data_IF_237209349966
#
_entry.id   IF_237209349966
#
_cell.length_a   1.000
_cell.length_b   1.000
_cell.length_c   1.000
_cell.angle_alpha   90.00
_cell.angle_beta   90.00
_cell.angle_gamma   90.00
#
_symmetry.space_group_name_H-M   'P 1'
#
loop_
_entity.id
_entity.type
_entity.pdbx_description
1 polymer ?
#
# COMPACT_ATOMS: atom_id res chain seq x y z
N UNK A 1 -3.39 22.71 13.15
CA UNK A 1 -2.05 21.82 13.00
C UNK A 1 -1.16 21.51 12.28
N UNK A 2 -0.42 22.10 11.11
CA UNK A 2 -0.43 21.40 9.86
C UNK A 2 -0.10 20.26 9.25
N UNK A 3 -0.81 19.58 8.46
CA UNK A 3 -0.32 17.96 8.04
C UNK A 3 0.89 18.67 7.29
N UNK A 4 1.86 17.72 8.02
CA UNK A 4 3.23 17.98 7.17
C UNK A 4 2.89 17.29 5.70
N UNK A 5 3.57 17.96 4.84
CA UNK A 5 4.11 17.76 3.57
C UNK A 5 4.85 16.48 3.46
N UNK A 6 4.68 15.20 3.19
CA UNK A 6 5.38 14.27 2.71
C UNK A 6 4.81 14.31 0.97
N UNK A 7 5.72 14.82 0.59
CA UNK A 7 6.39 14.60 -0.29
C UNK A 7 6.77 13.36 -0.77
N UNK A 8 6.76 13.12 -2.19
CA UNK A 8 7.57 12.01 -2.54
C UNK A 8 8.63 12.38 -2.50
N UNK A 9 9.10 11.43 -1.65
CA UNK A 9 10.44 11.51 -1.18
C UNK A 9 11.55 10.26 -2.12
N UNK A 10 11.60 11.02 -3.00
CA UNK A 10 13.01 10.26 -4.31
C UNK A 10 13.97 10.18 -3.05
N UNK A 11 14.60 9.02 -1.91
CA UNK A 11 15.85 8.97 -1.32
C UNK A 11 16.80 7.65 -1.90
N UNK A 12 17.52 8.31 -2.75
CA UNK A 12 18.38 7.43 -3.07
C UNK A 12 19.70 7.73 -1.87
N UNK A 13 20.49 7.45 -0.83
CA UNK A 13 21.62 7.36 -0.48
C UNK A 13 21.86 6.39 0.26
N UNK A 14 22.73 5.15 -0.06
CA UNK A 14 23.81 4.51 0.63
C UNK A 14 24.24 4.47 2.63
N UNK A 15 23.94 3.04 3.12
CA UNK A 15 25.78 2.57 3.36
C UNK A 15 25.35 1.89 4.88
N UNK A 16 25.51 0.79 4.47
CA UNK A 16 26.52 -0.71 5.43
C UNK A 16 26.36 -0.92 6.88
N UNK A 17 25.77 -2.17 7.06
CA UNK A 17 26.49 -2.75 8.14
C UNK A 17 25.95 -2.82 9.21
N UNK A 18 24.98 -4.61 9.92
CA UNK A 18 26.02 -5.32 10.67
C UNK A 18 25.01 -4.70 12.28
N UNK A 19 24.51 -5.29 12.76
CA UNK A 19 24.88 -7.27 13.48
C UNK A 19 23.71 -7.51 14.27
N UNK A 20 23.34 -9.16 13.95
CA UNK A 20 22.66 -10.12 14.48
C UNK A 20 21.99 -10.21 15.81
N UNK A 21 20.45 -10.77 15.58
CA UNK A 21 20.14 -10.98 17.24
C UNK A 21 19.07 -12.10 16.80
N UNK A 22 18.97 -13.41 16.59
CA UNK A 22 18.21 -14.59 16.33
C UNK A 22 16.88 -14.30 17.69
N UNK A 23 16.01 -15.11 17.76
CA UNK A 23 15.26 -15.88 18.55
C UNK A 23 13.73 -15.88 17.95
N UNK A 24 13.70 -16.93 17.64
CA UNK A 24 12.52 -17.85 16.40
C UNK A 24 11.17 -18.50 17.59
N UNK A 25 10.06 -18.06 17.86
CA UNK A 25 9.38 -18.96 17.71
C UNK A 25 7.85 -19.49 16.41
N UNK A 26 7.25 -20.28 16.19
CA UNK A 26 6.68 -21.24 16.02
C UNK A 26 5.41 -20.87 15.78
N UNK A 27 4.24 -20.31 14.70
CA UNK A 27 2.88 -20.18 14.94
C UNK A 27 1.94 -21.49 14.04
N UNK A 28 1.60 -22.06 14.54
CA UNK A 28 0.66 -23.08 14.32
C UNK A 28 -0.78 -22.56 13.16
N UNK A 29 -0.81 -23.52 12.07
CA UNK A 29 -1.48 -23.20 10.28
C UNK A 29 -3.20 -23.89 10.81
N UNK A 30 -3.88 -23.30 11.38
CA UNK A 30 -5.30 -23.44 11.33
C UNK A 30 -5.52 -22.87 9.66
N UNK A 31 -6.32 -23.90 8.72
CA UNK A 31 -6.49 -23.78 7.49
C UNK A 31 -7.64 -22.69 7.44
N UNK A 32 -7.45 -21.58 7.11
CA UNK A 32 -8.36 -20.39 6.62
C UNK A 32 -9.07 -21.15 5.59
N UNK A 33 -10.53 -21.09 4.99
CA UNK A 33 -11.04 -21.25 4.21
C UNK A 33 -11.42 -19.91 3.35
N UNK A 34 -10.93 -19.96 1.98
CA UNK A 34 -10.83 -18.58 1.14
C UNK A 34 -12.27 -18.44 0.15
N UNK A 35 -13.25 -17.78 -0.06
CA UNK A 35 -14.37 -17.48 -0.76
C UNK A 35 -14.05 -17.03 -1.99
N UNK A 36 -15.11 -17.32 -2.89
CA UNK A 36 -14.89 -16.47 -4.39
C UNK A 36 -14.90 -15.06 -4.23
N UNK A 37 -15.07 -14.67 -3.36
CA UNK A 37 -14.76 -13.15 -3.79
C UNK A 37 -12.59 -12.91 -2.89
N UNK A 38 -12.43 -13.94 -2.70
CA UNK A 38 -10.40 -14.34 -2.47
C UNK A 38 -10.09 -14.10 -0.79
N UNK A 39 -11.10 -13.53 0.03
CA UNK A 39 -10.83 -13.30 1.86
C UNK A 39 -12.27 -14.64 2.31
N UNK A 40 -11.10 -14.82 3.44
CA UNK A 40 -12.08 -15.84 3.93
C UNK A 40 -13.14 -15.67 5.11
N UNK A 41 -13.56 -16.17 6.05
CA UNK A 41 -14.35 -15.60 6.93
C UNK A 41 -14.58 -14.85 7.64
N UNK A 42 -14.97 -13.74 8.33
CA UNK A 42 -15.10 -12.89 8.75
C UNK A 42 -14.43 -13.45 10.65
N UNK A 43 -13.15 -12.72 10.97
CA UNK A 43 -12.41 -13.10 13.07
C UNK A 43 -12.67 -12.29 13.49
N UNK A 44 -13.32 -12.53 14.16
CA UNK A 44 -13.63 -11.50 15.27
C UNK A 44 -12.71 -11.77 16.68
N UNK A 45 -11.17 -11.43 16.38
CA UNK A 45 -10.09 -11.70 17.92
C UNK A 45 -10.82 -12.02 19.62
N UNK A 46 -10.89 -12.91 20.22
CA UNK A 46 -11.51 -12.36 21.58
C UNK A 46 -10.57 -11.37 22.37
N UNK A 47 -11.26 -11.32 23.44
CA UNK A 47 -10.74 -10.23 24.14
C UNK A 47 -9.47 -10.13 24.96
N UNK A 48 -8.89 -11.01 24.92
CA UNK A 48 -7.39 -11.15 25.46
C UNK A 48 -6.23 -11.50 24.06
N UNK A 49 -6.51 -11.42 22.87
CA UNK A 49 -6.15 -11.25 22.05
C UNK A 49 -5.25 -10.54 21.64
N UNK A 50 -4.01 -9.68 21.95
CA UNK A 50 -3.23 -8.98 21.52
C UNK A 50 -3.66 -7.98 20.26
N UNK A 51 -4.17 -8.44 19.33
CA UNK A 51 -4.55 -7.83 18.31
C UNK A 51 -6.01 -7.21 18.41
N UNK A 52 -6.92 -7.79 19.73
CA UNK A 52 -8.94 -7.48 19.79
C UNK A 52 -8.54 -5.88 19.65
N UNK A 53 -7.86 -4.96 19.81
CA UNK A 53 -7.75 -3.31 19.53
C UNK A 53 -8.02 -2.94 17.85
N UNK A 54 -7.56 -3.90 17.53
CA UNK A 54 -7.18 -3.79 15.84
C UNK A 54 -8.82 -4.00 14.87
N UNK A 55 -9.73 -4.75 15.75
CA UNK A 55 -11.25 -4.91 15.20
C UNK A 55 -10.83 -6.08 14.37
N UNK A 56 -12.21 -6.88 14.24
CA UNK A 56 -12.71 -8.02 13.01
C UNK A 56 -11.87 -7.59 11.68
N UNK A 57 -10.95 -8.72 11.18
CA UNK A 57 -10.63 -8.99 10.05
C UNK A 57 -10.96 -10.15 9.39
N UNK A 58 -10.58 -10.36 7.44
CA UNK A 58 -10.45 -11.31 7.18
C UNK A 58 -8.88 -12.00 6.60
N UNK A 59 -9.05 -13.00 6.28
CA UNK A 59 -7.60 -13.51 5.65
C UNK A 59 -7.42 -13.30 4.33
N UNK A 60 -6.89 -12.64 3.52
CA UNK A 60 -6.49 -12.90 2.24
C UNK A 60 -5.76 -14.58 1.99
N UNK A 61 -6.02 -15.00 0.51
CA UNK A 61 -5.86 -15.85 0.12
C UNK A 61 -3.65 -16.10 0.17
N UNK A 62 -3.25 -14.98 0.19
CA UNK A 62 -2.06 -14.59 0.46
C UNK A 62 -1.68 -14.71 2.00
N UNK A 63 -2.76 -14.80 2.90
CA UNK A 63 -2.65 -15.08 4.41
C UNK A 63 -2.46 -13.93 5.22
N UNK A 64 -2.78 -12.55 4.12
CA UNK A 64 -2.55 -11.57 4.26
C UNK A 64 -4.22 -11.11 5.79
N UNK A 65 -3.78 -10.22 6.66
CA UNK A 65 -4.87 -10.03 7.48
C UNK A 65 -5.85 -8.73 7.28
N UNK A 66 -6.74 -8.16 6.85
CA UNK A 66 -7.33 -7.41 6.33
C UNK A 66 -8.61 -6.35 7.44
N UNK A 67 -7.70 -5.83 7.91
CA UNK A 67 -8.76 -4.97 8.95
C UNK A 67 -9.65 -3.94 8.31
N UNK A 68 -10.90 -3.48 8.27
CA UNK A 68 -11.67 -2.56 7.11
C UNK A 68 -13.02 -2.46 7.52
N UNK A 69 -13.62 -1.81 7.63
CA UNK A 69 -15.55 -2.00 7.38
C UNK A 69 -15.91 -2.00 6.17
N UNK A 70 -16.41 -3.41 6.26
CA UNK A 70 -17.04 -3.58 4.99
C UNK A 70 -18.55 -2.85 4.48
N UNK A 71 -19.14 -1.82 5.46
CA UNK A 71 -19.81 -1.11 4.78
C UNK A 71 -19.27 -0.25 3.85
N UNK A 72 -17.80 0.53 4.68
CA UNK A 72 -17.54 1.33 3.92
C UNK A 72 -16.49 1.69 2.68
N UNK A 73 -15.51 -0.16 3.09
CA UNK A 73 -14.87 0.30 1.75
C UNK A 73 -14.87 -1.96 1.32
N UNK A 74 -15.21 -1.72 0.54
CA UNK A 74 -15.28 -3.72 0.10
C UNK A 74 -13.87 -4.15 0.00
N UNK A 75 -14.44 -5.39 -0.43
CA UNK A 75 -13.51 -6.31 -0.07
C UNK A 75 -12.30 -6.49 -0.99
N UNK A 76 -12.55 -6.25 -2.04
CA UNK A 76 -11.98 -6.09 -3.45
C UNK A 76 -10.99 -5.21 -3.56
N UNK A 77 -11.18 -3.92 -2.91
CA UNK A 77 -10.35 -2.70 -2.82
C UNK A 77 -9.45 -2.89 -1.73
N UNK A 78 -9.61 -4.04 -0.69
CA UNK A 78 -8.37 -4.43 0.07
C UNK A 78 -7.37 -5.37 -0.36
N UNK A 79 -8.04 -6.44 -0.94
CA UNK A 79 -7.49 -7.02 -2.11
C UNK A 79 -6.55 -6.26 -3.15
N UNK A 80 -7.38 -4.93 -3.41
CA UNK A 80 -6.50 -4.35 -4.25
C UNK A 80 -4.98 -3.91 -3.64
N UNK A 81 -5.31 -3.65 -2.49
CA UNK A 81 -4.07 -3.03 -1.77
C UNK A 81 -2.96 -4.08 -1.53
N UNK A 82 -3.67 -5.09 -1.09
CA UNK A 82 -2.41 -6.60 -1.13
C UNK A 82 -1.72 -6.68 -2.62
N UNK A 83 -2.50 -6.67 -3.79
CA UNK A 83 -2.31 -6.88 -4.75
C UNK A 83 -1.08 -5.61 -5.29
N UNK A 84 -1.53 -4.41 -5.10
CA UNK A 84 -0.48 -3.80 -5.51
C UNK A 84 0.63 -3.62 -4.96
N UNK A 85 0.88 -3.51 -3.09
CA UNK A 85 1.79 -3.41 -2.10
C UNK A 85 2.59 -4.41 -2.08
N UNK A 86 1.99 -5.94 -2.15
CA UNK A 86 2.82 -6.77 -2.40
C UNK A 86 3.57 -6.94 -3.93
N UNK A 87 3.69 -6.11 -4.94
CA UNK A 87 4.07 -6.26 -6.04
C UNK A 87 5.79 -5.49 -6.13
N UNK A 88 5.94 -4.74 -4.77
CA UNK A 88 7.30 -4.06 -4.44
C UNK A 88 8.15 -5.37 -3.61
N UNK A 89 7.53 -6.57 -3.04
CA UNK A 89 7.81 -7.42 -2.70
C UNK A 89 8.25 -8.64 -3.48
N UNK A 90 7.11 -8.83 -4.61
CA UNK A 90 7.75 -9.87 -5.79
C UNK A 90 8.79 -8.50 -6.42
N UNK A 91 8.92 -7.44 -7.01
CA UNK A 91 9.61 -6.69 -8.00
C UNK A 91 8.65 -7.24 -9.20
N UNK A 92 7.12 -7.18 -9.12
CA UNK A 92 6.31 -7.31 -10.32
C UNK A 92 6.41 -5.84 -11.23
N UNK A 93 6.87 -5.53 -12.18
CA UNK A 93 6.61 -3.99 -12.28
C UNK A 93 5.15 -4.14 -13.21
N UNK A 94 4.92 -5.31 -13.76
CA UNK A 94 3.77 -5.56 -15.03
C UNK A 94 2.80 -5.43 -14.46
N UNK A 95 2.83 -6.18 -12.87
CA UNK A 95 1.44 -6.15 -12.38
C UNK A 95 1.42 -4.91 -11.35
N UNK A 96 2.48 -4.20 -10.96
CA UNK A 96 2.25 -2.88 -10.00
C UNK A 96 1.68 -1.65 -11.44
N UNK A 97 1.69 -1.79 -12.48
CA UNK A 97 1.97 -0.54 -13.82
C UNK A 97 0.58 -0.93 -13.87
N UNK A 98 -0.03 -2.59 -14.15
CA UNK A 98 -1.50 -2.57 -13.87
C UNK A 98 -2.35 -2.23 -13.08
N UNK A 99 -1.80 -1.42 -11.94
CA UNK A 99 -2.88 -1.21 -10.70
C UNK A 99 -2.75 0.44 -10.64
N UNK A 100 -1.59 1.10 -11.79
CA UNK A 100 -1.47 2.46 -11.18
C UNK A 100 -2.91 2.97 -12.40
N UNK A 101 -3.11 4.12 -12.03
CA UNK A 101 -4.07 5.22 -13.80
C UNK A 101 -3.71 5.52 -14.61
N UNK A 102 -4.14 4.81 -15.67
CA UNK A 102 -3.24 5.18 -17.26
C UNK A 102 -2.63 6.40 -17.31
N UNK A 103 -3.58 7.28 -17.20
CA UNK A 103 -3.16 8.81 -17.62
C UNK A 103 -2.22 9.27 -16.78
N UNK A 104 -1.79 8.40 -15.66
CA UNK A 104 -0.54 8.95 -14.43
C UNK A 104 0.49 8.34 -14.90
N UNK A 105 0.33 6.93 -15.49
CA UNK A 105 1.24 6.44 -15.98
C UNK A 105 2.37 6.94 -17.13
N UNK A 106 1.16 7.43 -18.22
CA UNK A 106 1.92 8.35 -19.39
C UNK A 106 1.81 9.86 -18.71
N UNK A 107 1.62 10.45 -17.81
CA UNK A 107 2.28 11.40 -17.39
C UNK A 107 3.71 11.45 -16.61
N UNK A 108 4.27 10.50 -16.00
CA UNK A 108 5.19 9.36 -15.10
C UNK A 108 6.45 9.45 -16.31
N UNK A 109 5.71 8.78 -17.26
CA UNK A 109 6.69 8.39 -18.66
C UNK A 109 7.31 9.60 -18.96
N UNK A 110 6.56 10.79 -19.12
CA UNK A 110 7.12 12.01 -19.73
C UNK A 110 7.89 13.14 -19.00
N UNK A 111 7.45 12.51 -17.18
CA UNK A 111 7.96 13.54 -16.25
C UNK A 111 9.57 13.40 -15.67
N UNK A 112 9.64 11.63 -15.76
CA UNK A 112 10.49 10.98 -15.21
C UNK A 112 11.93 10.89 -15.82
N UNK A 113 11.79 10.65 -17.24
CA UNK A 113 13.30 10.73 -17.90
C UNK A 113 13.80 12.61 -18.20
N UNK A 114 12.86 13.27 -18.14
CA UNK A 114 13.29 14.98 -17.89
C UNK A 114 13.58 15.23 -16.73
N UNK A 115 13.75 15.22 -15.56
CA UNK A 115 13.53 15.60 -14.41
C UNK A 115 14.58 14.50 -13.83
N UNK A 116 14.48 13.10 -14.10
CA UNK A 116 16.18 12.73 -13.67
C UNK A 116 16.41 11.86 -14.31
N UNK A 117 16.58 11.46 -15.52
CA UNK A 117 17.38 10.68 -16.66
C UNK A 117 16.85 9.35 -16.08
N UNK A 118 15.93 8.62 -15.77
CA UNK A 118 15.44 7.53 -15.70
C UNK A 118 13.63 7.27 -16.02
N UNK A 119 13.16 5.75 -16.16
CA UNK A 119 12.10 5.45 -16.74
C UNK A 119 10.97 4.98 -15.47
N UNK A 120 9.40 5.21 -15.66
CA UNK A 120 9.04 4.38 -14.26
C UNK A 120 9.27 2.90 -14.03
N UNK A 121 9.86 1.95 -14.76
CA UNK A 121 10.38 0.56 -14.38
C UNK A 121 11.57 0.81 -12.92
N UNK A 122 12.72 1.86 -13.70
CA UNK A 122 13.56 1.96 -13.00
C UNK A 122 13.34 2.76 -11.84
N UNK A 123 12.58 3.85 -11.65
CA UNK A 123 11.95 4.09 -10.65
C UNK A 123 10.84 3.38 -9.93
N UNK A 124 10.41 2.04 -9.59
CA UNK A 124 9.85 1.07 -9.45
C UNK A 124 10.96 0.19 -8.81
N UNK A 125 11.48 0.17 -9.60
CA UNK A 125 13.24 -0.80 -9.05
C UNK A 125 14.01 0.04 -7.62
N UNK A 126 14.51 1.34 -8.06
CA UNK A 126 14.83 1.70 -6.74
C UNK A 126 13.73 1.57 -5.73
N UNK A 127 12.50 2.00 -5.69
CA UNK A 127 11.83 1.73 -4.61
C UNK A 127 12.00 0.46 -3.91
N UNK A 128 11.32 -0.95 -4.93
CA UNK A 128 11.95 -1.87 -4.23
C UNK A 128 13.14 -2.20 -3.49
N UNK A 129 14.06 -1.98 -4.26
CA UNK A 129 15.54 -1.75 -3.21
C UNK A 129 15.48 -0.95 -1.83
N UNK A 130 15.33 0.20 -1.97
CA UNK A 130 14.96 1.19 -1.05
C UNK A 130 13.91 0.34 0.39
N UNK A 131 12.89 -0.49 -0.11
CA UNK A 131 12.48 -1.18 0.43
C UNK A 131 12.48 -2.23 1.14
N UNK A 132 13.72 -3.20 0.03
CA UNK A 132 14.01 -3.95 1.03
C UNK A 132 15.13 -3.72 1.66
N UNK A 133 16.13 -2.82 1.94
CA UNK A 133 17.14 -1.99 2.53
C UNK A 133 16.34 -1.14 3.94
N UNK A 134 15.11 -1.04 3.75
CA UNK A 134 14.67 -0.44 4.82
C UNK A 134 13.51 -1.50 6.06
N UNK A 135 13.60 -2.96 5.04
CA UNK A 135 13.15 -4.02 5.93
C UNK A 135 13.81 -4.71 6.24
N UNK A 136 15.49 -4.32 5.86
CA UNK A 136 16.61 -5.28 6.45
C UNK A 136 16.87 -6.62 5.59
N UNK A 137 16.42 -6.88 4.38
CA UNK A 137 15.78 -7.78 3.30
C UNK A 137 14.80 -8.18 3.08
N UNK A 138 14.30 -9.85 2.18
CA UNK A 138 13.42 -9.79 1.33
C UNK A 138 11.84 -9.83 2.84
N UNK A 139 10.88 -9.39 2.39
CA UNK A 139 9.76 -9.50 3.67
C UNK A 139 8.65 -9.81 2.40
N UNK A 140 7.43 -9.78 3.51
CA UNK A 140 5.79 -10.44 3.07
C UNK A 140 4.95 -9.34 3.34
N UNK A 141 3.87 -8.90 2.84
CA UNK A 141 3.17 -8.37 3.86
C UNK A 141 2.43 -9.50 4.64
N UNK A 142 1.99 -8.56 5.92
CA UNK A 142 1.11 -9.51 7.05
C UNK A 142 -0.20 -8.94 7.23
N UNK A 143 -0.46 -7.58 7.61
CA UNK A 143 -1.65 -7.05 7.51
C UNK A 143 -1.51 -5.65 6.88
N UNK A 144 -2.95 -5.60 6.33
CA UNK A 144 -3.33 -4.23 6.06
C UNK A 144 -4.54 -3.88 6.83
N UNK A 145 -4.74 -2.16 7.23
CA UNK A 145 -5.87 -2.01 7.81
C UNK A 145 -5.77 -0.45 6.74
N UNK A 146 -7.41 -0.28 6.99
CA UNK A 146 -7.78 0.88 5.65
C UNK A 146 -8.71 1.62 7.19
N UNK A 147 -8.44 2.60 7.67
CA UNK A 147 -9.52 3.58 8.24
C UNK A 147 -10.00 4.67 7.00
N UNK A 148 -11.20 5.09 7.89
CA UNK A 148 -11.75 6.20 6.94
C UNK A 148 -10.84 7.66 7.55
N UNK A 149 -10.31 8.14 6.69
CA UNK A 149 -9.57 9.39 7.36
C UNK A 149 -10.61 10.46 7.74
N UNK A 150 -10.14 11.80 9.33
CA UNK A 150 -10.71 11.96 9.48
C UNK A 150 -11.58 13.17 8.75
N UNK A 151 -10.32 13.87 7.95
CA UNK A 151 -11.04 14.40 6.85
C UNK A 151 -10.79 13.70 5.24
N UNK A 152 -11.31 14.12 4.34
CA UNK A 152 -11.31 13.96 3.06
C UNK A 152 -10.26 15.00 2.47
N UNK A 153 -9.12 14.43 1.90
CA UNK A 153 -7.61 14.66 1.33
C UNK A 153 -7.86 14.45 -0.27
N UNK A 154 -8.33 14.41 -0.94
CA UNK A 154 -8.36 13.60 -2.36
C UNK A 154 -8.01 15.00 -2.64
N UNK A 155 -8.66 16.16 -2.80
CA UNK A 155 -8.39 17.33 -3.46
C UNK A 155 -6.86 17.98 -3.19
N UNK A 156 -6.50 18.06 -1.82
CA UNK A 156 -4.75 18.13 -1.52
C UNK A 156 -4.09 16.99 -2.51
N UNK A 157 -4.59 15.83 -2.35
CA UNK A 157 -3.99 14.65 -3.21
C UNK A 157 -3.80 15.30 -4.62
N UNK A 158 -4.35 15.22 -5.60
CA UNK A 158 -4.23 15.61 -6.58
C UNK A 158 -4.07 17.19 -7.21
N UNK A 159 -4.03 18.09 -5.80
CA UNK A 159 -2.48 18.93 -5.76
C UNK A 159 -1.53 18.87 -6.00
N UNK A 160 -0.97 17.74 -5.50
CA UNK A 160 0.49 17.32 -5.14
C UNK A 160 1.42 16.62 -6.30
N UNK A 161 -0.12 16.10 -7.27
CA UNK A 161 0.31 15.82 -8.67
C UNK A 161 0.00 16.74 -9.91
N UNK A 162 -0.40 17.88 -9.65
CA UNK A 162 -0.81 19.03 -10.75
C UNK A 162 1.11 19.28 -11.36
N UNK A 163 1.68 19.50 -10.75
CA UNK A 163 2.43 19.93 -11.28
C UNK A 163 3.62 18.72 -12.51
N UNK A 164 3.31 17.10 -12.31
CA UNK A 164 3.25 16.34 -13.21
C UNK A 164 2.39 16.18 -14.43
N UNK A 165 0.90 16.08 -13.65
CA UNK A 165 -0.12 15.66 -14.50
C UNK A 165 -0.80 16.48 -14.67
N UNK A 166 -1.01 17.73 -14.67
CA UNK A 166 -1.43 19.17 -14.91
C UNK A 166 -2.36 19.50 -14.32
N UNK A 167 -2.45 20.67 -13.94
CA UNK A 167 -3.35 21.64 -13.09
C UNK A 167 -5.10 20.90 -12.82
N UNK A 168 -5.93 20.26 -13.85
CA UNK A 168 -7.05 19.66 -14.27
C UNK A 168 -7.04 18.17 -14.16
N UNK A 169 -6.08 17.70 -13.94
CA UNK A 169 -5.61 16.05 -13.42
C UNK A 169 -6.68 15.65 -12.67
N UNK A 170 -6.97 15.99 -11.27
CA UNK A 170 -8.14 15.34 -10.65
C UNK A 170 -9.57 15.27 -10.82
N UNK A 171 -9.69 16.71 -11.76
CA UNK A 171 -11.09 16.91 -12.23
C UNK A 171 -11.56 15.73 -13.21
N UNK A 172 -10.77 15.60 -14.59
CA UNK A 172 -10.22 14.62 -15.21
C UNK A 172 -10.78 12.98 -14.52
N UNK A 173 -10.00 12.64 -13.29
CA UNK A 173 -9.97 11.51 -12.89
C UNK A 173 -11.95 11.80 -12.02
N UNK A 174 -11.96 12.57 -10.97
CA UNK A 174 -13.24 12.80 -11.00
C UNK A 174 -14.46 12.23 -11.84
N UNK A 175 -14.29 12.96 -12.88
CA UNK A 175 -15.05 12.47 -14.25
C UNK A 175 -15.34 11.01 -15.19
N UNK A 176 -13.81 10.45 -14.90
CA UNK A 176 -13.67 9.27 -15.48
C UNK A 176 -13.91 8.00 -14.76
N UNK A 177 -13.69 8.50 -13.37
CA UNK A 177 -13.84 7.08 -11.97
C UNK A 177 -15.32 7.05 -12.01
N UNK A 178 -15.72 5.57 -11.59
CA UNK A 178 -16.74 5.06 -11.29
C UNK A 178 -17.19 5.66 -9.28
N UNK A 179 -16.22 5.57 -8.77
CA UNK A 179 -15.94 5.55 -7.33
C UNK A 179 -14.45 6.23 -7.29
N UNK A 180 -14.30 7.42 -6.06
CA UNK A 180 -13.07 7.34 -5.19
C UNK A 180 -12.86 7.01 -4.14
N UNK A 181 -12.47 6.23 -3.80
CA UNK A 181 -11.35 6.07 -2.22
C UNK A 181 -10.33 7.10 -1.31
N UNK A 182 -10.59 7.26 -0.73
CA UNK A 182 -10.25 8.26 0.14
C UNK A 182 -9.51 7.26 1.32
N UNK A 183 -8.19 7.02 1.74
CA UNK A 183 -8.44 5.84 2.87
C UNK A 183 -6.82 6.10 3.21
N UNK A 184 -7.29 6.01 4.65
CA UNK A 184 -6.04 5.88 5.69
C UNK A 184 -5.29 4.65 5.85
N UNK A 185 -4.39 4.05 5.53
CA UNK A 185 -3.82 2.71 5.08
C UNK A 185 -2.61 2.74 6.02
N UNK A 186 -2.68 1.64 6.74
CA UNK A 186 -1.71 0.76 7.66
C UNK A 186 -1.34 -0.49 7.19
N UNK A 187 -0.27 -1.00 6.88
CA UNK A 187 0.59 -1.71 6.49
C UNK A 187 1.71 -2.07 7.03
N UNK A 188 1.55 -3.62 7.38
CA UNK A 188 2.54 -4.24 8.65
C UNK A 188 3.26 -5.26 7.23
N UNK A 189 4.23 -5.47 7.42
CA UNK A 189 4.88 -6.43 7.21
C UNK A 189 6.24 -6.70 7.65
N UNK A 190 6.58 -8.56 7.27
CA UNK A 190 7.26 -9.11 8.01
C UNK A 190 8.75 -9.56 7.22
N UNK A 191 9.93 -9.04 8.39
CA UNK A 191 10.97 -9.81 7.29
C UNK A 191 11.38 -11.28 7.22
N UNK A 192 11.63 -12.12 5.70
CA UNK A 192 11.77 -13.40 6.22
C UNK A 192 12.61 -14.01 7.94
N UNK A 193 13.80 -13.20 7.93
CA UNK A 193 14.37 -13.78 8.86
C UNK A 193 14.45 -12.77 9.96
N UNK A 194 13.04 -12.49 10.45
CA UNK A 194 13.00 -11.79 11.56
C UNK A 194 11.44 -12.40 12.02
N UNK A 195 10.68 -12.12 12.81
CA UNK A 195 9.31 -12.43 13.26
C UNK A 195 8.92 -11.24 13.77
N UNK A 196 9.17 -10.31 14.26
CA UNK A 196 8.60 -9.03 14.00
C UNK A 196 8.28 -7.96 13.27
N UNK A 197 6.56 -8.29 13.16
CA UNK A 197 6.21 -7.00 11.72
C UNK A 197 6.52 -5.63 11.88
N UNK A 198 6.59 -5.15 10.80
CA UNK A 198 7.10 -3.35 10.85
C UNK A 198 6.11 -2.71 9.93
N UNK A 199 5.94 -1.41 9.92
CA UNK A 199 5.38 -0.63 9.29
C UNK A 199 5.78 -0.52 8.15
N UNK A 200 5.74 -1.13 6.44
CA UNK A 200 5.65 -0.91 5.61
C UNK A 200 6.26 0.38 4.85
N UNK A 201 5.59 1.82 5.17
CA UNK A 201 5.90 2.87 5.67
C UNK A 201 6.76 3.62 6.72
N UNK A 202 8.02 4.11 6.52
CA UNK A 202 8.52 4.55 7.67
C UNK A 202 7.76 5.75 7.87
N UNK A 203 7.48 6.47 9.32
CA UNK A 203 7.16 7.68 10.05
C UNK A 203 5.75 7.87 9.87
N UNK A 204 4.41 6.89 9.52
CA UNK A 204 3.25 6.72 9.10
C UNK A 204 2.50 5.93 10.16
N UNK A 205 3.04 6.50 11.47
CA UNK A 205 2.44 5.67 12.64
C UNK A 205 0.76 5.74 12.98
N UNK A 206 0.27 7.13 12.19
CA UNK A 206 -0.87 7.68 11.93
C UNK A 206 -1.73 6.96 10.54
N UNK A 207 -0.87 6.13 10.15
CA UNK A 207 -1.29 5.82 8.76
C UNK A 207 -0.76 6.42 7.42
N UNK A 208 -0.92 6.35 6.24
CA UNK A 208 -0.58 6.74 5.01
C UNK A 208 -2.13 7.26 4.46
N UNK A 209 -2.34 8.77 4.23
CA UNK A 209 -2.89 8.88 3.39
C UNK A 209 -2.93 8.28 1.69
N UNK A 210 -4.09 7.78 1.35
CA UNK A 210 -3.83 7.22 -0.49
C UNK A 210 -5.30 7.67 -0.75
N UNK A 211 -5.28 7.90 -1.94
CA UNK A 211 -6.56 8.13 -3.06
C UNK A 211 -6.66 6.67 -4.07
N UNK A 212 -7.49 6.24 -4.21
CA UNK A 212 -7.82 4.82 -5.45
C UNK A 212 -9.01 5.29 -6.11
N UNK A 213 -8.99 5.54 -7.42
CA UNK A 213 -9.70 5.19 -8.40
C UNK A 213 -10.45 3.98 -8.88
N UNK A 214 -11.58 4.03 -9.00
CA UNK A 214 -12.60 2.47 -9.38
C UNK A 214 -12.94 3.08 -10.74
N UNK A 215 -12.55 2.36 -11.81
CA UNK A 215 -13.36 2.57 -13.09
C UNK A 215 -13.76 1.18 -13.56
N UNK A 216 -14.68 0.92 -14.00
CA UNK A 216 -14.88 -0.66 -14.92
C UNK A 216 -14.93 -2.01 -13.75
N UNK A 217 -14.80 -1.80 -12.19
CA UNK A 217 -14.68 -2.62 -11.55
C UNK A 217 -13.25 -2.69 -11.34
N UNK A 218 -12.55 -1.99 -11.90
CA UNK A 218 -10.87 -2.52 -11.65
C UNK A 218 -10.11 -0.88 -10.50
N UNK A 219 -9.64 -1.34 -9.73
CA UNK A 219 -8.95 -0.21 -8.45
C UNK A 219 -7.52 0.38 -9.72
N UNK A 220 -7.22 1.45 -9.04
CA UNK A 220 -5.95 2.51 -9.57
C UNK A 220 -5.38 3.20 -8.22
N UNK A 221 -4.22 3.70 -8.56
CA UNK A 221 -3.60 4.45 -7.47
C UNK A 221 -2.76 5.28 -8.10
N UNK A 222 -2.27 6.07 -7.60
CA UNK A 222 -1.59 7.36 -8.34
C UNK A 222 0.26 7.42 -7.42
N UNK A 223 0.95 6.27 -7.71
CA UNK A 223 1.91 6.06 -6.98
C UNK A 223 2.91 5.49 -8.00
#
# INVERSE_FOLDING_TARGET
>A
MKYRRLAAALTAALCCAGLFGCSSTKADTSSVVIHEDGAGDLVEPAEDDPEYSLGSYRCSAGGVKLYYDEETYPTSLMLYFEKLFGTYADRDYDTYRSCIWPAYVEAMDEYLPKEFDYDLTTSFEQRCDTLQVEMGGSYRLTRIKADVPEEDFSDEFFSQLSPICGDDFGEKVKEEADNLYCVQLYIMVMNETDTTDQLFFKNTDKGMGIVVAEKDGQYYAFC
#
